data_IF_093444128032
#
_entry.id   IF_093444128032
#
_cell.length_a   1.000
_cell.length_b   1.000
_cell.length_c   1.000
_cell.angle_alpha   90.00
_cell.angle_beta   90.00
_cell.angle_gamma   90.00
#
_symmetry.space_group_name_H-M   'P 1'
#
loop_
_entity.id
_entity.type
_entity.pdbx_description
1 polymer ?
#
# COMPACT_ATOMS: atom_id res chain seq x y z
N UNK A 1 7.54 9.48 -13.84
CA UNK A 1 6.75 10.39 -13.88
C UNK A 1 5.27 9.57 -13.94
N UNK A 2 5.56 8.40 -14.31
CA UNK A 2 3.56 7.61 -14.29
C UNK A 2 3.58 7.39 -12.92
N UNK A 3 2.64 7.24 -11.92
CA UNK A 3 1.90 6.83 -11.26
C UNK A 3 1.21 5.83 -11.60
N UNK A 4 1.42 4.07 -11.38
CA UNK A 4 1.06 2.64 -12.24
C UNK A 4 0.20 2.61 -10.51
N UNK A 5 -1.30 2.20 -10.23
CA UNK A 5 -1.89 1.50 -9.42
C UNK A 5 -1.45 0.23 -9.49
N UNK A 6 -0.66 -0.48 -8.16
CA UNK A 6 -0.45 -2.21 -8.22
C UNK A 6 -1.64 -2.68 -8.79
N UNK A 7 -1.60 -3.75 -8.95
CA UNK A 7 -2.92 -4.61 -9.40
C UNK A 7 -3.51 -5.31 -8.14
N UNK A 8 -4.68 -6.21 -8.66
CA UNK A 8 -5.51 -6.50 -7.68
C UNK A 8 -4.99 -7.61 -7.08
N UNK A 9 -5.28 -7.68 -5.65
CA UNK A 9 -4.71 -8.45 -4.28
C UNK A 9 -2.80 -7.71 -4.23
N UNK A 10 -2.58 -6.63 -4.41
CA UNK A 10 -1.24 -6.09 -4.18
C UNK A 10 -1.57 -4.88 -3.53
N UNK A 11 -0.84 -4.12 -2.67
CA UNK A 11 -1.27 -3.67 -1.84
C UNK A 11 0.36 -2.92 -1.41
N UNK A 12 0.30 -1.74 -0.74
CA UNK A 12 1.53 -0.78 -0.35
C UNK A 12 1.14 -0.59 1.02
N UNK A 13 1.68 -1.08 2.28
CA UNK A 13 1.43 -0.19 3.95
C UNK A 13 2.78 -0.13 4.44
N UNK A 14 2.58 0.60 5.43
CA UNK A 14 3.71 0.69 5.81
C UNK A 14 4.15 -0.41 6.83
N UNK A 15 5.92 -0.60 6.84
CA UNK A 15 6.41 -1.81 7.77
C UNK A 15 5.38 -1.97 9.15
N UNK A 16 5.35 -0.97 9.77
CA UNK A 16 5.00 -0.89 11.29
C UNK A 16 4.00 -1.19 11.62
N UNK A 17 3.02 -1.15 10.47
CA UNK A 17 1.53 -2.23 10.74
C UNK A 17 1.42 -3.60 10.81
N UNK A 18 2.40 -4.24 11.65
CA UNK A 18 2.71 -5.29 11.65
C UNK A 18 0.94 -6.69 11.93
N UNK A 19 0.45 -5.77 12.51
CA UNK A 19 -0.80 -6.83 13.07
C UNK A 19 -1.49 -6.97 11.48
N UNK A 20 -1.51 -5.58 10.91
CA UNK A 20 -2.77 -5.44 9.36
C UNK A 20 -1.90 -6.17 8.48
N UNK A 21 -0.72 -6.18 8.19
CA UNK A 21 0.62 -7.03 6.76
C UNK A 21 -0.17 -8.34 7.20
N UNK A 22 -0.25 -8.81 8.74
CA UNK A 22 -0.49 -10.33 9.05
C UNK A 22 -1.50 -10.87 8.22
N UNK A 23 -2.50 -9.94 8.81
CA UNK A 23 -4.16 -10.25 8.63
C UNK A 23 -4.30 -10.22 6.87
N UNK A 24 -3.62 -9.15 6.13
CA UNK A 24 -3.70 -9.20 4.47
C UNK A 24 -2.75 -10.17 3.88
N UNK A 25 -1.68 -10.43 4.94
CA UNK A 25 -0.59 -12.06 4.24
C UNK A 25 -1.75 -13.26 4.17
N UNK A 26 -2.67 -13.13 5.54
CA UNK A 26 -3.88 -14.42 6.08
C UNK A 26 -4.82 -14.42 4.21
N UNK A 27 -5.03 -12.82 4.52
CA UNK A 27 -6.18 -12.80 3.19
C UNK A 27 -5.80 -13.27 1.82
N UNK A 28 -4.81 -13.92 1.64
CA UNK A 28 -4.16 -13.90 0.13
C UNK A 28 -3.49 -13.04 -0.62
N UNK A 29 -3.34 -11.55 0.17
CA UNK A 29 -3.04 -10.27 -0.23
C UNK A 29 -1.82 -9.84 -0.41
N UNK A 30 -1.29 -9.65 -1.58
CA UNK A 30 0.43 -9.27 -1.36
C UNK A 30 0.55 -8.16 -0.73
N UNK A 31 1.33 -8.00 0.34
CA UNK A 31 1.49 -6.44 1.09
C UNK A 31 3.22 -6.29 0.61
N UNK A 32 3.27 -5.10 0.06
CA UNK A 32 4.91 -4.62 -0.12
C UNK A 32 4.81 -3.72 1.39
N UNK A 33 5.83 -3.78 2.25
CA UNK A 33 6.26 -3.13 3.38
C UNK A 33 6.82 -1.66 2.70
N UNK A 34 6.41 -0.71 3.02
CA UNK A 34 7.23 0.37 2.53
C UNK A 34 7.73 0.96 4.24
N UNK A 35 9.11 1.22 4.42
CA UNK A 35 9.81 1.77 5.55
C UNK A 35 9.00 3.45 5.54
N UNK A 36 8.25 3.77 6.21
CA UNK A 36 7.51 5.21 6.71
C UNK A 36 7.22 5.45 7.78
N UNK A 37 8.34 5.57 8.76
CA UNK A 37 8.01 5.55 10.18
C UNK A 37 7.52 7.43 10.28
N UNK A 38 8.35 8.06 10.08
CA UNK A 38 7.61 9.70 9.83
C UNK A 38 6.01 9.81 9.30
N UNK A 39 6.44 9.29 7.96
CA UNK A 39 5.35 9.85 6.54
C UNK A 39 3.69 9.12 7.64
N UNK A 40 3.84 7.87 8.18
CA UNK A 40 2.58 7.20 8.63
C UNK A 40 2.23 8.49 10.08
N UNK A 41 3.03 8.94 10.28
CA UNK A 41 2.47 9.61 11.51
C UNK A 41 1.79 10.86 10.66
N UNK A 42 2.35 12.00 9.69
CA UNK A 42 1.53 12.78 9.15
C UNK A 42 0.17 12.57 8.89
N UNK A 43 -0.37 11.04 9.54
CA UNK A 43 -1.95 10.42 8.66
C UNK A 43 -1.92 10.19 7.69
N UNK A 44 -0.37 10.28 6.50
CA UNK A 44 -0.95 9.95 5.15
C UNK A 44 -0.65 8.31 5.26
N UNK A 45 -1.91 7.44 4.61
CA UNK A 45 -1.02 6.60 4.00
C UNK A 45 -0.99 5.98 2.60
N UNK A 46 -0.50 4.97 2.29
CA UNK A 46 0.27 4.82 0.71
C UNK A 46 -0.71 5.40 -0.39
N UNK A 47 -2.37 5.62 0.18
CA UNK A 47 -3.19 6.03 -0.85
C UNK A 47 -3.57 7.37 -0.49
N UNK A 48 -3.30 7.88 0.36
CA UNK A 48 -2.94 9.49 0.92
C UNK A 48 -2.19 9.81 -0.45
N UNK A 49 -0.94 9.54 -0.05
CA UNK A 49 -0.16 10.30 -0.98
C UNK A 49 0.59 9.65 -2.58
N UNK A 50 -0.56 8.74 -3.20
CA UNK A 50 -0.95 8.46 -4.47
C UNK A 50 -1.53 9.07 -4.87
N UNK A 51 -1.60 9.22 -6.41
CA UNK A 51 -3.29 9.72 -7.51
C UNK A 51 -2.81 8.68 -8.45
N UNK A 52 -3.07 7.30 -8.71
CA UNK A 52 -2.76 6.71 -9.90
C UNK A 52 -3.60 7.21 -11.38
N UNK A 53 -2.70 8.03 -12.07
CA UNK A 53 -3.20 8.47 -13.29
C UNK A 53 -3.85 7.29 -14.46
N UNK A 54 -3.42 6.28 -14.29
CA UNK A 54 -3.72 5.13 -15.20
C UNK A 54 -4.37 3.98 -14.28
N UNK A 55 -5.07 3.22 -14.32
CA UNK A 55 -5.61 1.32 -14.05
C UNK A 55 -5.77 0.98 -14.90
N UNK A 56 -4.86 -0.72 -14.87
CA UNK A 56 -5.10 -2.00 -16.07
C UNK A 56 -7.36 -1.74 -15.69
N UNK A 57 -7.77 -1.96 -16.93
CA UNK A 57 -8.92 -2.69 -16.68
C UNK A 57 -8.87 -3.93 -16.02
N UNK A 58 -10.69 -3.99 -15.46
CA UNK A 58 -10.64 -5.58 -14.90
C UNK A 58 -9.87 -7.31 -15.90
#
# INVERSE_FOLDING_TARGET
>A
TRAVAPPRGLGDAYQRQIWTNENYATAGITILPIPGDELGRGRGGARCMSCPLERDGI
#
